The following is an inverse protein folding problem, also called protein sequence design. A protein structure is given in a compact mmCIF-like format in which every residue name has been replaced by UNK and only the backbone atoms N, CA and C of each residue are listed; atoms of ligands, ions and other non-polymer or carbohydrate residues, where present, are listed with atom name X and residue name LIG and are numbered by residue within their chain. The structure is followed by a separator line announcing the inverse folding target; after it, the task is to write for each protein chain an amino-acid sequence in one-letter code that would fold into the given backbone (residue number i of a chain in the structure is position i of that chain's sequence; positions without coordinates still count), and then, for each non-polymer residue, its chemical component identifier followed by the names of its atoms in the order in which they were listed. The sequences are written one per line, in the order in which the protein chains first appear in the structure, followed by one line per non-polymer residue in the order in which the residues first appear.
data_IF_889003618651
#
_entry.id   IF_889003618651
#
_cell.length_a   1.000
_cell.length_b   1.000
_cell.length_c   1.000
_cell.angle_alpha   90.00
_cell.angle_beta   90.00
_cell.angle_gamma   90.00
#
_symmetry.space_group_name_H-M   'P 1'
#
loop_
_entity.id
_entity.type
_entity.pdbx_description
1 polymer ?
#
# COMPACT_ATOMS: atom_id res chain seq x y z
N UNK A 1 -3.93 -5.42 -3.89
CA UNK A 1 -3.44 -5.46 -2.80
C UNK A 1 -2.46 -5.71 -2.10
N UNK A 2 -1.52 -6.89 -3.36
CA UNK A 2 -0.55 -8.05 -3.16
C UNK A 2 0.90 -6.52 -3.24
N UNK A 3 1.01 -5.66 -4.04
CA UNK A 3 1.89 -4.51 -4.08
C UNK A 3 1.81 -3.83 -3.06
N UNK A 4 1.26 -3.48 -1.66
CA UNK A 4 1.43 -2.71 -0.87
C UNK A 4 1.83 -3.57 0.32
N UNK A 5 1.39 -5.40 0.53
CA UNK A 5 1.63 -6.22 0.91
C UNK A 5 3.49 -6.43 0.96
N UNK A 6 3.99 -6.66 -0.32
CA UNK A 6 5.42 -6.07 -0.74
C UNK A 6 5.84 -5.01 -0.60
N UNK A 7 5.81 -4.43 -0.16
CA UNK A 7 6.16 -3.15 0.36
C UNK A 7 6.45 -3.02 1.56
N UNK A 8 5.18 -3.27 2.18
CA UNK A 8 5.02 -3.58 4.01
C UNK A 8 6.01 -4.21 4.45
N UNK A 9 6.72 -5.68 3.27
CA UNK A 9 7.51 -6.29 3.90
C UNK A 9 9.14 -6.06 3.35
N UNK A 10 9.20 -5.35 2.49
CA UNK A 10 10.68 -4.79 2.00
C UNK A 10 11.16 -3.85 3.00
N UNK A 11 9.87 -3.15 2.88
CA UNK A 11 10.06 -1.71 4.19
C UNK A 11 10.15 -1.50 5.87
N UNK A 12 9.75 -2.81 5.60
CA UNK A 12 9.38 -3.19 7.55
C UNK A 12 8.17 -2.13 7.87
N UNK A 13 7.01 -2.19 7.36
CA UNK A 13 5.95 -0.69 7.34
C UNK A 13 5.36 -1.37 8.35
N UNK A 14 4.35 -0.95 8.93
CA UNK A 14 3.31 -1.15 9.29
C UNK A 14 1.68 -1.24 8.24
N UNK A 15 0.82 -1.33 8.86
CA UNK A 15 -0.38 -1.53 7.66
C UNK A 15 -0.54 0.44 7.72
N UNK A 16 -0.96 1.17 8.66
CA UNK A 16 -1.19 2.19 8.23
C UNK A 16 0.01 2.90 7.85
N UNK A 17 1.25 2.60 7.98
CA UNK A 17 2.40 2.84 7.54
C UNK A 17 2.70 2.93 5.91
N UNK A 18 1.72 2.06 5.95
CA UNK A 18 2.17 1.64 4.22
C UNK A 18 1.39 2.46 2.89
N UNK A 19 0.20 2.23 3.73
CA UNK A 19 -1.06 3.04 3.20
C UNK A 19 -0.79 4.80 2.80
N UNK A 20 -0.04 5.35 3.98
CA UNK A 20 -0.19 6.86 4.14
C UNK A 20 1.23 7.07 3.12
N UNK A 21 2.06 6.08 3.32
CA UNK A 21 3.65 6.08 2.33
C UNK A 21 2.99 6.18 0.94
N UNK A 22 1.89 4.75 0.38
CA UNK A 22 1.72 4.71 -1.10
C UNK A 22 0.50 6.15 -1.35
N UNK A 23 -0.07 6.66 -0.10
CA UNK A 23 -0.89 7.98 -0.42
C UNK A 23 0.45 9.35 -1.01
N UNK A 24 1.41 9.29 -0.27
CA UNK A 24 2.42 10.15 -0.48
C UNK A 24 3.80 9.90 -1.90
N UNK A 25 4.05 8.76 -1.42
CA UNK A 25 5.14 8.52 -2.75
C UNK A 25 4.36 7.99 -4.19
N UNK A 26 4.54 8.84 -5.00
CA UNK A 26 4.35 8.62 -6.63
C UNK A 26 5.11 7.01 -6.93
N UNK A 27 6.25 6.44 -6.27
CA UNK A 27 6.81 5.07 -6.41
C UNK A 27 6.24 4.18 -6.03
N UNK A 28 5.60 4.11 -4.96
CA UNK A 28 4.65 3.14 -4.24
C UNK A 28 3.82 2.69 -5.54
N UNK A 29 2.82 4.04 -5.79
CA UNK A 29 1.83 3.95 -6.68
C UNK A 29 2.15 3.11 -8.21
N UNK A 30 3.43 3.42 -8.75
CA UNK A 30 3.76 2.83 -9.83
C UNK A 30 4.37 1.69 -9.86
N UNK A 31 4.86 1.35 -8.62
CA UNK A 31 5.23 -0.29 -7.95
C UNK A 31 3.74 -1.16 -8.34
N UNK A 32 2.86 -0.39 -7.68
CA UNK A 32 1.59 -1.26 -7.33
C UNK A 32 0.77 -1.09 -8.81
N UNK A 33 1.38 -0.82 -9.63
CA UNK A 33 0.77 -0.66 -11.12
C UNK A 33 -0.23 0.72 -11.47
N UNK A 34 -0.13 1.49 -10.72
CA UNK A 34 -0.58 2.79 -11.03
C UNK A 34 -0.02 3.68 -12.26
N UNK A 35 -0.71 4.11 -13.41
CA UNK A 35 0.16 4.83 -14.04
C UNK A 35 0.11 6.25 -13.97
N UNK A 36 -0.76 6.95 -13.45
CA UNK A 36 -1.17 8.25 -12.43
C UNK A 36 -1.30 8.56 -11.14
N UNK A 37 -0.59 9.58 -10.46
CA UNK A 37 -0.23 9.81 -9.25
C UNK A 37 -2.29 10.29 -8.71
N UNK A 38 -2.13 9.43 -7.91
CA UNK A 38 -3.67 9.33 -7.05
C UNK A 38 -3.33 10.09 -5.61
N UNK A 39 -3.57 10.64 -5.26
CA UNK A 39 -3.49 11.98 -3.73
C UNK A 39 -4.68 10.92 -2.32
N UNK A 40 -5.03 10.05 -2.98
CA UNK A 40 -6.33 8.87 -1.90
C UNK A 40 -5.70 7.98 -1.13
N UNK A 41 -6.25 7.52 -0.37
CA UNK A 41 -5.86 5.94 0.62
C UNK A 41 -6.04 4.93 -0.53
N UNK A 42 -5.57 3.94 -0.78
CA UNK A 42 -5.63 3.21 -1.88
C UNK A 42 -6.94 2.14 -1.32
N UNK A 43 -6.88 1.84 0.26
CA UNK A 43 -7.84 0.67 1.04
C UNK A 43 -7.47 1.71 2.51
N UNK A 44 -8.43 0.80 3.54
CA UNK A 44 -8.31 1.19 4.88
C UNK A 44 -7.09 0.24 5.30
N UNK A 45 -6.42 0.51 5.93
CA UNK A 45 -5.29 -0.38 6.53
C UNK A 45 -5.68 -1.80 7.23
N UNK A 46 -7.01 -1.38 8.19
CA UNK A 46 -7.63 -2.84 8.48
C UNK A 46 -7.92 -3.94 7.00
N UNK A 47 -8.01 -3.70 6.42
CA UNK A 47 -8.47 -4.13 5.10
C UNK A 47 -7.16 -5.09 4.30
N UNK A 48 -5.99 -4.63 5.32
CA UNK A 48 -4.58 -5.55 4.78
C UNK A 48 -4.69 -6.89 5.38
N UNK A 49 -5.40 -6.47 6.52
CA UNK A 49 -4.93 -7.76 7.78
C UNK A 49 -6.21 -8.94 7.42
N UNK A 50 -7.24 -8.67 6.63
CA UNK A 50 -8.23 -9.45 6.17
C UNK A 50 -8.01 -10.32 4.93
N UNK A 51 -7.17 -9.44 4.07
CA UNK A 51 -6.52 -10.68 2.82
C UNK A 51 -5.16 -11.66 3.01
N UNK A 52 -4.88 -11.51 4.58
CA UNK A 52 -3.71 -12.79 4.65
C UNK A 52 -5.01 -13.76 5.33
N UNK A 53 -6.58 -13.46 5.34
CA UNK A 53 -6.40 -14.84 6.46
C UNK A 53 -7.75 -15.68 5.18
N UNK A 54 -7.31 -15.37 4.58
CA UNK A 54 -7.97 -16.38 3.54
C UNK A 54 -7.12 -17.53 2.72
#
# INVERSE_FOLDING_TARGET
MVGLLLLKQLENLSDERVVLQFKRNPYYQYFCGYSNYMPGMPCNATELVHFRSV
#
